data_IF_568092610262
#
_entry.id   IF_568092610262
#
_cell.length_a   1.000
_cell.length_b   1.000
_cell.length_c   1.000
_cell.angle_alpha   90.00
_cell.angle_beta   90.00
_cell.angle_gamma   90.00
#
_symmetry.space_group_name_H-M   'P 1'
#
loop_
_entity.id
_entity.type
_entity.pdbx_description
1 polymer ?
#
# COMPACT_ATOMS: atom_id res chain seq x y z
N UNK A 1 -44.72 -22.69 -20.67
CA UNK A 1 -44.30 -22.94 -18.81
C UNK A 1 -43.46 -23.28 -18.26
N UNK A 2 -42.63 -23.61 -17.58
CA UNK A 2 -42.63 -21.95 -16.68
C UNK A 2 -41.00 -21.46 -16.53
N UNK A 3 -40.41 -20.22 -16.73
CA UNK A 3 -39.24 -19.68 -16.25
C UNK A 3 -38.71 -19.85 -14.99
N UNK A 4 -39.17 -20.71 -13.77
CA UNK A 4 -38.74 -20.65 -12.63
C UNK A 4 -38.22 -21.32 -11.75
N UNK A 5 -37.33 -22.01 -12.67
CA UNK A 5 -36.37 -22.77 -11.99
C UNK A 5 -34.65 -22.47 -11.99
N UNK A 6 -34.70 -21.31 -11.83
CA UNK A 6 -33.65 -20.40 -11.80
C UNK A 6 -33.08 -20.15 -10.09
N UNK A 7 -33.03 -21.66 -9.76
CA UNK A 7 -32.82 -21.19 -7.82
C UNK A 7 -31.68 -20.25 -7.52
N UNK A 8 -32.01 -19.13 -7.21
CA UNK A 8 -31.30 -18.12 -6.14
C UNK A 8 -29.65 -18.82 -5.91
N UNK A 9 -29.09 -18.24 -6.75
CA UNK A 9 -27.84 -17.21 -6.25
C UNK A 9 -28.21 -16.57 -6.06
N UNK A 10 -28.35 -16.10 -4.95
CA UNK A 10 -28.41 -14.12 -4.25
C UNK A 10 -26.69 -14.22 -4.25
N UNK A 11 -26.56 -12.89 -5.29
CA UNK A 11 -25.07 -12.63 -5.20
C UNK A 11 -24.78 -12.18 -4.02
N UNK A 12 -24.00 -12.69 -3.01
CA UNK A 12 -23.62 -12.21 -1.86
C UNK A 12 -22.48 -11.34 -2.14
N UNK A 13 -22.86 -9.92 -3.01
CA UNK A 13 -21.63 -9.32 -3.79
C UNK A 13 -22.39 -8.12 -3.79
N UNK A 14 -23.59 -7.79 -2.75
CA UNK A 14 -24.34 -6.45 -2.93
C UNK A 14 -24.44 -5.58 -2.33
N UNK A 15 -23.85 -5.42 -1.25
CA UNK A 15 -23.91 -4.48 -0.50
C UNK A 15 -22.61 -4.79 1.11
N UNK A 16 -21.38 -4.39 1.43
CA UNK A 16 -20.85 -4.21 2.43
C UNK A 16 -21.32 -3.56 3.78
N UNK A 17 -21.92 -3.87 5.06
CA UNK A 17 -22.28 -3.50 5.65
C UNK A 17 -21.61 -2.12 5.95
N UNK A 18 -22.08 -0.71 6.23
CA UNK A 18 -20.99 0.22 6.75
C UNK A 18 -20.18 -0.32 8.31
N UNK A 19 -20.74 -1.11 8.88
CA UNK A 19 -19.93 -1.15 10.27
C UNK A 19 -18.90 -2.16 9.84
N UNK A 20 -19.06 -2.90 8.81
CA UNK A 20 -17.92 -3.90 8.45
C UNK A 20 -17.11 -3.61 7.26
N UNK A 21 -17.91 -2.50 7.10
CA UNK A 21 -16.46 -1.97 5.48
C UNK A 21 -15.60 -0.84 6.73
N UNK A 22 -16.25 -0.06 7.60
CA UNK A 22 -15.28 0.36 8.68
C UNK A 22 -14.67 0.04 9.40
N UNK A 23 -14.21 -1.44 9.99
CA UNK A 23 -13.87 -2.64 10.39
C UNK A 23 -12.69 -3.08 9.32
N UNK A 24 -12.96 -3.15 7.91
CA UNK A 24 -11.96 -3.98 7.07
C UNK A 24 -11.37 -2.53 6.61
N UNK A 25 -12.00 -1.67 6.04
CA UNK A 25 -11.12 -0.21 6.05
C UNK A 25 -9.96 0.71 6.97
N UNK A 26 -10.37 -0.01 8.15
CA UNK A 26 -9.43 0.51 9.42
C UNK A 26 -8.52 -0.42 9.56
N UNK A 27 -8.20 -1.86 9.26
CA UNK A 27 -7.61 -3.08 9.63
C UNK A 27 -6.64 -2.68 8.61
N UNK A 28 -6.88 -2.73 7.05
CA UNK A 28 -5.95 -2.51 5.69
C UNK A 28 -5.14 -0.99 5.91
N UNK A 29 -5.38 -0.03 6.88
CA UNK A 29 -4.76 1.17 6.63
C UNK A 29 -2.90 0.67 7.67
N UNK A 30 -2.31 1.13 7.48
CA UNK A 30 -1.20 1.26 7.82
C UNK A 30 -0.85 1.91 9.08
N UNK A 31 -0.47 0.90 9.93
CA UNK A 31 -0.47 1.59 12.00
C UNK A 31 0.65 2.74 11.59
N UNK A 32 0.60 3.61 12.31
CA UNK A 32 1.68 4.91 12.24
C UNK A 32 3.34 4.63 12.59
N UNK A 33 2.84 3.51 13.77
CA UNK A 33 4.52 2.73 13.71
C UNK A 33 5.15 2.16 12.51
N UNK A 34 4.31 1.23 11.95
CA UNK A 34 4.35 0.94 10.17
C UNK A 34 4.85 2.52 9.04
N UNK A 35 4.69 3.45 9.91
CA UNK A 35 5.11 4.83 8.85
C UNK A 35 5.73 5.56 9.44
N UNK A 36 6.52 4.74 10.50
CA UNK A 36 7.77 5.78 11.03
C UNK A 36 9.02 5.74 10.21
N UNK A 37 9.29 5.36 9.21
CA UNK A 37 10.12 5.50 7.46
C UNK A 37 9.92 6.73 6.81
N UNK A 38 8.32 7.57 7.43
CA UNK A 38 7.77 8.79 6.64
C UNK A 38 8.83 9.84 7.64
N UNK A 39 8.81 9.58 8.69
CA UNK A 39 9.68 10.58 9.74
C UNK A 39 11.20 11.01 9.20
N UNK A 40 11.57 9.87 9.24
CA UNK A 40 13.31 9.76 8.42
C UNK A 40 13.29 11.42 7.80
N UNK A 41 14.01 12.29 7.51
CA UNK A 41 14.59 13.20 7.23
C UNK A 41 15.74 13.14 5.68
N UNK A 42 15.12 11.77 4.60
CA UNK A 42 15.97 11.90 4.15
C UNK A 42 16.24 12.34 2.64
N UNK A 43 17.56 12.49 2.62
CA UNK A 43 18.41 12.70 0.78
C UNK A 43 17.71 12.53 0.33
N UNK A 44 16.69 13.20 -0.47
CA UNK A 44 15.90 12.90 -1.81
C UNK A 44 16.79 13.01 -2.76
N UNK A 45 18.07 13.61 -3.21
CA UNK A 45 19.10 13.71 -4.25
C UNK A 45 19.92 12.64 -4.14
N UNK A 46 20.10 11.92 -5.21
CA UNK A 46 20.76 10.10 -4.99
C UNK A 46 22.20 10.99 -5.30
N UNK A 47 22.68 11.68 -5.55
CA UNK A 47 23.69 12.23 -5.92
C UNK A 47 24.68 12.91 -4.77
N UNK A 48 23.81 13.79 -3.81
CA UNK A 48 24.25 13.94 -2.76
C UNK A 48 24.24 13.95 -1.51
N UNK A 49 23.13 12.71 -1.82
CA UNK A 49 23.29 11.28 -0.54
C UNK A 49 24.92 10.44 -1.10
N UNK A 50 25.28 9.95 -1.94
CA UNK A 50 26.37 9.66 -2.31
C UNK A 50 27.59 10.74 -2.11
N UNK A 51 27.78 11.74 -2.51
CA UNK A 51 28.62 11.96 -1.72
C UNK A 51 28.92 12.57 -0.23
N UNK A 52 27.79 12.80 0.37
CA UNK A 52 27.85 12.67 2.06
C UNK A 52 28.33 11.30 2.27
N UNK A 53 27.36 10.51 1.43
CA UNK A 53 28.11 8.90 2.65
C UNK A 53 29.50 8.29 1.76
N UNK A 54 30.17 8.85 1.01
CA UNK A 54 31.48 8.68 0.78
C UNK A 54 32.51 9.64 1.73
N UNK A 55 32.18 11.11 1.65
CA UNK A 55 32.67 11.67 2.78
C UNK A 55 32.82 11.57 4.25
N UNK A 56 31.66 10.46 4.97
CA UNK A 56 31.29 9.97 6.01
C UNK A 56 32.04 8.46 6.15
N UNK A 57 32.55 7.79 5.08
CA UNK A 57 33.24 6.58 4.86
C UNK A 57 31.89 5.83 5.43
N UNK A 58 30.56 5.83 5.08
CA UNK A 58 29.75 5.00 5.47
C UNK A 58 28.96 4.73 4.34
N UNK A 59 28.26 3.07 4.21
CA UNK A 59 27.52 2.58 3.22
C UNK A 59 26.10 3.83 3.29
N UNK A 60 25.69 3.47 2.33
CA UNK A 60 24.16 4.32 1.63
C UNK A 60 23.19 3.11 2.07
N UNK A 61 21.94 3.94 2.43
CA UNK A 61 20.76 2.95 2.05
C UNK A 61 20.18 3.19 1.63
N UNK A 62 19.24 2.85 0.48
CA UNK A 62 17.96 3.51 -0.45
C UNK A 62 17.15 2.57 -0.56
N UNK A 63 16.03 3.33 0.16
CA UNK A 63 14.48 3.52 0.40
C UNK A 63 13.48 4.15 -1.01
N UNK A 64 13.46 2.76 -2.12
CA UNK A 64 13.08 3.06 -3.41
C UNK A 64 12.39 2.57 -3.72
N UNK A 65 11.22 2.66 -4.22
CA UNK A 65 9.93 1.79 -5.04
C UNK A 65 10.45 1.52 -6.32
N UNK A 66 10.74 0.26 -6.78
CA UNK A 66 11.09 0.21 -8.21
C UNK A 66 10.08 -0.80 -9.12
N UNK A 67 8.85 0.39 -9.25
CA UNK A 67 7.69 -0.86 -10.24
C UNK A 67 6.86 0.73 -10.69
N UNK A 68 5.88 0.43 -11.86
CA UNK A 68 5.25 0.79 -12.23
C UNK A 68 4.34 1.01 -11.26
N UNK A 69 3.88 2.54 -11.26
CA UNK A 69 2.58 2.66 -9.85
C UNK A 69 1.49 1.75 -10.08
N UNK A 70 1.39 1.53 -11.30
CA UNK A 70 -0.29 0.36 -11.80
C UNK A 70 0.17 -0.96 -12.25
N UNK A 71 1.38 -1.15 -12.00
CA UNK A 71 1.67 -2.85 -11.73
C UNK A 71 1.66 -3.79 -13.17
N UNK A 72 1.82 -2.84 -14.69
CA UNK A 72 2.26 -3.40 -15.81
C UNK A 72 3.32 -3.74 -15.93
N UNK A 73 3.81 -5.21 -16.20
CA UNK A 73 5.08 -5.60 -16.64
C UNK A 73 4.64 -6.53 -17.95
#
# INVERSE_FOLDING_TARGET
>A
MSYQEKQSHQNILDSINPQEFGKLHSFIKPKTEELRWTEIPWEINLWQARQKAGQQNRPLFIWAMNGNPLGCT
#
